data_IF_937836031642
#
_entry.id   IF_937836031642
#
_cell.length_a   1.000
_cell.length_b   1.000
_cell.length_c   1.000
_cell.angle_alpha   90.00
_cell.angle_beta   90.00
_cell.angle_gamma   90.00
#
_symmetry.space_group_name_H-M   'P 1'
#
loop_
_entity.id
_entity.type
_entity.pdbx_description
1 polymer ?
#
# COMPACT_ATOMS: atom_id res chain seq x y z
N UNK A 1 -30.46 -0.15 7.59
CA UNK A 1 -29.19 0.00 7.94
C UNK A 1 -28.18 0.71 6.98
N UNK A 2 -27.53 1.99 7.66
CA UNK A 2 -27.20 2.78 6.59
C UNK A 2 -25.75 1.78 6.89
N UNK A 3 -25.39 1.31 5.48
CA UNK A 3 -23.86 0.84 5.44
C UNK A 3 -23.44 2.16 4.94
N UNK A 4 -22.68 3.05 5.99
CA UNK A 4 -21.83 3.76 6.13
C UNK A 4 -20.93 3.48 4.73
N UNK A 5 -21.08 4.45 3.50
CA UNK A 5 -20.54 4.45 1.95
C UNK A 5 -19.11 4.79 2.59
N UNK A 6 -18.46 4.00 3.22
CA UNK A 6 -16.85 4.15 3.84
C UNK A 6 -16.30 4.09 2.60
N UNK A 7 -15.26 4.95 2.07
CA UNK A 7 -14.11 5.30 1.37
C UNK A 7 -13.12 4.33 2.01
N UNK A 8 -12.54 3.07 1.16
CA UNK A 8 -11.43 2.70 1.51
C UNK A 8 -10.49 1.92 0.53
N UNK A 9 -9.34 1.38 1.12
CA UNK A 9 -8.61 1.10 0.03
C UNK A 9 -8.61 -0.57 0.23
N UNK A 10 -8.59 -1.77 -0.83
CA UNK A 10 -9.05 -2.46 -0.77
C UNK A 10 -6.93 -3.50 -1.44
N UNK A 11 -5.98 -3.81 -0.62
CA UNK A 11 -5.18 -4.57 -1.51
C UNK A 11 -5.41 -5.46 -1.69
N UNK A 12 -5.07 -6.12 -2.83
CA UNK A 12 -5.37 -7.25 -3.55
C UNK A 12 -3.71 -7.74 -4.33
N UNK A 13 -3.84 -9.20 -4.39
CA UNK A 13 -3.01 -9.97 -5.36
C UNK A 13 -2.18 -9.43 -6.76
N UNK A 14 -1.06 -8.93 -7.25
CA UNK A 14 -0.94 -8.87 -8.45
C UNK A 14 -1.13 -9.71 -9.56
N UNK A 15 -0.91 -11.51 -8.73
CA UNK A 15 -0.91 -12.34 -9.75
C UNK A 15 -2.66 -12.60 -9.80
N UNK A 16 -3.52 -12.26 -9.46
CA UNK A 16 -4.99 -12.75 -9.94
C UNK A 16 -5.14 -11.75 -11.52
N UNK A 17 -4.76 -10.88 -11.54
CA UNK A 17 -4.69 -10.37 -12.50
C UNK A 17 -3.59 -11.14 -13.83
N UNK A 18 -3.99 -11.81 -14.39
CA UNK A 18 -3.29 -12.62 -15.85
C UNK A 18 -2.66 -11.68 -16.65
N UNK A 19 -2.30 -10.26 -16.58
CA UNK A 19 -1.83 -9.35 -17.43
C UNK A 19 -0.49 -9.38 -17.20
N UNK A 20 0.58 -8.92 -18.17
CA UNK A 20 2.03 -9.14 -17.52
C UNK A 20 2.92 -7.89 -16.97
N UNK A 21 1.72 -6.73 -17.26
CA UNK A 21 2.02 -5.87 -16.44
C UNK A 21 1.95 -5.95 -14.65
N UNK A 22 0.98 -6.71 -14.08
CA UNK A 22 1.17 -7.34 -12.84
C UNK A 22 2.33 -8.37 -12.50
N UNK A 23 3.31 -8.70 -13.36
CA UNK A 23 4.58 -9.82 -13.04
C UNK A 23 5.44 -8.82 -12.47
N UNK A 24 5.18 -7.56 -12.63
CA UNK A 24 6.43 -6.81 -11.68
C UNK A 24 5.79 -6.09 -10.83
N UNK A 25 4.49 -6.34 -10.85
CA UNK A 25 3.90 -5.32 -9.64
C UNK A 25 4.20 -6.10 -7.96
N UNK A 26 4.59 -5.20 -6.81
CA UNK A 26 4.17 -5.93 -5.52
C UNK A 26 2.98 -6.38 -4.89
N UNK A 27 2.17 -5.12 -5.28
CA UNK A 27 1.21 -5.37 -5.04
C UNK A 27 -0.16 -4.66 -5.92
N UNK A 28 -1.60 -4.55 -5.64
CA UNK A 28 -2.43 -3.85 -6.64
C UNK A 28 -3.14 -3.45 -5.38
N UNK A 29 -3.49 -1.71 -5.54
CA UNK A 29 -4.65 -1.30 -4.86
C UNK A 29 -5.72 -1.04 -5.96
N UNK A 30 -6.77 -1.14 -4.89
CA UNK A 30 -8.54 -0.19 -5.82
C UNK A 30 -8.86 0.05 -4.40
N UNK A 31 -9.40 1.18 -4.68
CA UNK A 31 -10.08 2.50 -4.00
C UNK A 31 -12.13 1.68 -4.11
N UNK A 32 -12.43 1.40 -2.27
CA UNK A 32 -13.98 0.46 -2.65
C UNK A 32 -14.74 1.52 -1.58
N UNK A 33 -16.23 1.07 -1.98
CA UNK A 33 -17.05 2.10 -1.16
C UNK A 33 -17.40 3.52 -1.78
N UNK A 34 -16.52 4.00 -2.90
CA UNK A 34 -16.99 5.33 -3.64
C UNK A 34 -17.91 4.41 -5.15
N UNK A 35 -18.51 5.18 -5.18
CA UNK A 35 -19.30 5.00 -6.80
C UNK A 35 -18.71 5.21 -7.77
N UNK A 36 -17.18 5.47 -7.59
CA UNK A 36 -16.34 6.05 -8.98
C UNK A 36 -15.30 6.02 -8.70
N UNK A 37 -14.43 4.43 -8.54
CA UNK A 37 -13.59 4.11 -7.96
C UNK A 37 -12.25 4.98 -8.87
N UNK A 38 -12.29 5.42 -9.92
CA UNK A 38 -11.81 6.12 -11.08
C UNK A 38 -11.58 7.73 -10.99
N UNK A 39 -12.44 8.51 -10.05
CA UNK A 39 -11.94 9.64 -9.83
C UNK A 39 -11.44 9.73 -8.52
N UNK A 40 -11.16 8.55 -7.76
CA UNK A 40 -10.25 8.48 -6.48
C UNK A 40 -8.43 8.56 -6.79
N UNK A 41 -7.97 9.35 -6.34
CA UNK A 41 -6.69 9.54 -6.48
C UNK A 41 -5.97 8.87 -5.34
N UNK A 42 -4.72 7.84 -5.59
CA UNK A 42 -4.35 6.83 -5.21
C UNK A 42 -2.71 7.46 -5.24
N UNK A 43 -2.12 7.72 -3.46
CA UNK A 43 -0.85 8.37 -4.02
C UNK A 43 0.09 6.76 -2.65
N UNK A 44 1.44 6.96 -2.77
CA UNK A 44 2.35 6.42 -2.05
C UNK A 44 3.20 6.64 -1.54
N UNK A 45 4.05 6.39 -0.83
CA UNK A 45 5.70 6.12 -0.51
C UNK A 45 5.64 4.81 0.02
N UNK A 46 6.77 5.00 -0.36
CA UNK A 46 7.75 3.41 0.40
C UNK A 46 8.93 4.16 1.44
N UNK A 47 8.68 3.59 2.90
CA UNK A 47 9.33 3.53 3.71
C UNK A 47 9.62 2.93 4.83
N UNK A 48 11.78 2.59 4.38
CA UNK A 48 11.89 1.67 4.76
C UNK A 48 13.22 1.48 5.53
N UNK A 49 14.12 0.53 6.34
CA UNK A 49 15.41 0.35 6.86
C UNK A 49 16.33 0.04 6.07
N UNK A 50 16.91 0.61 5.46
CA UNK A 50 18.35 0.25 5.10
C UNK A 50 19.72 0.54 5.59
N UNK A 51 20.34 -0.58 6.06
CA UNK A 51 21.81 -0.34 7.00
C UNK A 51 21.50 0.35 8.06
N UNK A 52 20.57 0.44 8.87
CA UNK A 52 20.41 1.34 9.82
C UNK A 52 19.72 2.48 9.26
N UNK A 53 19.26 3.34 8.42
CA UNK A 53 19.48 4.67 8.14
C UNK A 53 17.96 3.96 7.54
N UNK A 54 16.68 5.21 8.13
CA UNK A 54 15.75 5.39 7.36
C UNK A 54 15.41 5.94 5.85
N UNK A 55 14.85 5.08 5.26
CA UNK A 55 14.58 5.41 3.54
C UNK A 55 12.93 6.09 3.43
N UNK A 56 12.85 6.97 3.13
CA UNK A 56 11.39 7.34 2.12
C UNK A 56 11.26 7.72 0.60
N UNK A 57 10.69 6.85 -0.04
CA UNK A 57 10.41 6.53 -2.11
C UNK A 57 9.26 7.43 -2.03
N UNK A 58 9.47 8.11 -2.93
CA UNK A 58 7.68 8.44 -3.42
C UNK A 58 7.97 7.49 -4.77
N UNK A 59 6.43 6.68 -4.80
CA UNK A 59 5.90 5.54 -5.02
C UNK A 59 4.99 6.20 -6.21
N UNK A 60 5.24 5.53 -7.68
CA UNK A 60 4.12 5.75 -9.25
C UNK A 60 3.16 4.45 -8.81
N UNK A 61 2.33 5.09 -9.00
CA UNK A 61 1.02 4.12 -9.11
C UNK A 61 0.18 4.27 -10.29
N UNK A 62 0.95 3.05 -11.26
CA UNK A 62 0.34 2.96 -12.68
C UNK A 62 -1.06 2.20 -12.71
N UNK A 63 -2.02 2.85 -13.60
CA UNK A 63 -3.16 3.03 -13.82
C UNK A 63 -3.49 1.48 -14.78
N UNK A 64 -4.35 0.49 -14.23
CA UNK A 64 -4.22 -0.40 -15.25
C UNK A 64 -5.62 -0.56 -15.34
N UNK A 65 -5.96 -0.89 -17.17
CA UNK A 65 -6.95 -1.47 -17.99
C UNK A 65 -8.33 -1.71 -16.98
N UNK A 66 -8.05 -2.48 -15.80
CA UNK A 66 -9.43 -2.73 -14.96
C UNK A 66 -9.56 -0.79 -14.36
N UNK A 67 -10.40 -0.09 -14.39
CA UNK A 67 -10.88 1.66 -13.47
C UNK A 67 -10.92 1.27 -12.08
N UNK A 68 -9.86 2.21 -11.64
CA UNK A 68 -9.77 2.65 -10.34
C UNK A 68 -8.49 1.46 -9.72
N UNK A 69 -8.47 0.14 -10.74
CA UNK A 69 -7.28 -0.16 -9.97
C UNK A 69 -5.93 -0.12 -10.28
N UNK A 70 -4.79 0.35 -9.25
CA UNK A 70 -3.63 0.63 -9.40
C UNK A 70 -2.42 -0.25 -9.30
N UNK A 71 -1.68 -0.62 -10.13
CA UNK A 71 -0.39 -1.35 -9.92
C UNK A 71 0.64 -0.82 -9.29
N UNK A 72 1.31 -1.28 -7.95
CA UNK A 72 2.41 -0.34 -7.34
C UNK A 72 3.65 -1.05 -7.91
N UNK A 73 4.62 -0.92 -8.06
CA UNK A 73 6.40 -1.51 -8.15
C UNK A 73 7.08 -1.59 -7.63
N UNK A 74 7.79 -2.03 -7.05
CA UNK A 74 9.11 -1.83 -6.30
C UNK A 74 10.28 -0.95 -6.90
N UNK A 75 9.95 0.04 -6.55
CA UNK A 75 11.00 1.20 -6.89
C UNK A 75 11.97 1.28 -5.82
N UNK A 76 12.29 0.52 -4.66
CA UNK A 76 12.78 0.49 -3.67
C UNK A 76 13.77 -0.71 -3.57
N UNK A 77 15.06 -0.82 -3.17
CA UNK A 77 15.93 -1.93 -3.07
C UNK A 77 15.03 -3.30 -2.32
N UNK A 78 15.55 -4.21 -2.60
CA UNK A 78 15.56 -5.22 -1.91
C UNK A 78 15.93 -5.32 -0.51
N UNK A 79 17.23 -4.67 -0.40
CA UNK A 79 17.88 -4.98 0.91
C UNK A 79 16.70 -4.06 1.97
N UNK A 80 16.99 -4.38 2.98
CA UNK A 80 16.09 -3.59 3.97
C UNK A 80 14.98 -4.38 4.40
N UNK A 81 14.59 -3.50 5.12
CA UNK A 81 12.70 -3.92 5.50
C UNK A 81 12.25 -2.52 5.21
N UNK A 82 11.02 -2.61 4.59
CA UNK A 82 10.12 -1.72 3.90
C UNK A 82 8.74 -1.88 4.23
N UNK A 83 8.03 -0.93 4.39
CA UNK A 83 6.23 -0.75 4.25
C UNK A 83 5.92 0.20 3.40
N UNK A 84 4.96 0.38 2.86
CA UNK A 84 4.40 1.15 1.63
C UNK A 84 3.40 2.13 2.46
N UNK A 85 3.47 2.98 2.34
CA UNK A 85 2.07 3.63 3.05
C UNK A 85 1.11 4.11 1.77
N UNK A 86 0.08 3.84 1.50
CA UNK A 86 -0.59 4.58 0.56
C UNK A 86 -1.95 5.28 1.16
N UNK A 87 -2.31 6.44 0.15
CA UNK A 87 -3.29 7.32 0.65
C UNK A 87 -4.43 7.39 -0.61
N UNK A 88 -5.64 7.05 -0.07
CA UNK A 88 -6.32 7.28 -1.19
C UNK A 88 -7.11 8.74 -0.48
N UNK A 89 -7.57 9.62 -1.61
CA UNK A 89 -8.41 10.46 -1.50
C UNK A 89 -9.43 10.62 -2.17
N UNK A 90 -11.14 10.82 -2.02
CA UNK A 90 -11.78 11.28 -2.68
C UNK A 90 -12.94 11.77 -2.20
N UNK A 91 -13.35 13.37 -2.84
CA UNK A 91 -13.65 14.29 -2.57
C UNK A 91 -13.32 14.70 -1.49
N UNK A 92 -13.85 15.05 -0.58
CA UNK A 92 -13.85 15.61 1.17
C UNK A 92 -13.57 13.95 2.40
N UNK A 93 -13.72 12.92 1.73
CA UNK A 93 -13.25 11.31 2.54
C UNK A 93 -11.56 11.18 1.96
N UNK A 94 -10.44 10.75 3.21
CA UNK A 94 -9.46 10.39 2.35
C UNK A 94 -9.57 8.91 3.21
N UNK A 95 -8.67 7.95 2.95
CA UNK A 95 -7.98 6.94 3.55
C UNK A 95 -6.64 5.74 3.56
N UNK A 96 -6.40 5.51 4.41
CA UNK A 96 -4.65 5.16 3.87
C UNK A 96 -4.58 3.84 4.28
N UNK A 97 -3.49 3.09 3.78
CA UNK A 97 -3.41 1.54 3.90
C UNK A 97 -1.45 1.35 4.64
N UNK A 98 -1.48 1.04 5.37
CA UNK A 98 0.30 0.63 5.69
C UNK A 98 0.13 -0.82 5.38
N UNK A 99 1.19 -0.79 4.28
CA UNK A 99 1.56 -2.47 3.56
C UNK A 99 2.89 -2.95 3.90
N UNK A 100 2.79 -3.71 5.07
CA UNK A 100 4.68 -4.65 5.16
C UNK A 100 4.87 -4.60 4.18
N UNK A 101 6.07 -5.23 3.23
CA UNK A 101 6.83 -5.96 2.50
C UNK A 101 7.94 -6.63 3.07
N UNK A 102 7.50 -8.29 3.14
CA UNK A 102 8.47 -9.05 3.23
C UNK A 102 9.31 -9.72 2.13
N UNK A 103 9.80 -10.05 2.48
CA UNK A 103 10.89 -11.18 1.54
C UNK A 103 10.60 -11.86 0.09
N UNK A 104 9.33 -12.70 0.54
CA UNK A 104 8.47 -13.70 -0.30
C UNK A 104 7.27 -12.46 -0.87
N UNK A 105 6.93 -11.12 -0.73
CA UNK A 105 5.66 -10.40 -1.31
C UNK A 105 5.35 -9.39 0.30
N UNK A 106 4.14 -8.72 -0.11
CA UNK A 106 3.47 -8.21 0.62
C UNK A 106 2.56 -8.75 1.68
N UNK A 107 2.65 -8.27 3.22
CA UNK A 107 2.26 -9.08 4.81
C UNK A 107 0.95 -9.11 4.62
N UNK A 108 -0.19 -9.33 3.92
CA UNK A 108 -2.10 -9.02 4.20
C UNK A 108 -2.08 -8.61 5.82
N UNK A 109 -1.52 -10.29 6.30
CA UNK A 109 -1.93 -9.86 7.87
C UNK A 109 -1.45 -9.01 8.82
N UNK A 110 -0.55 -8.40 8.51
CA UNK A 110 0.03 -7.09 9.17
C UNK A 110 -0.15 -6.07 8.28
N UNK A 111 -1.19 -6.15 7.21
CA UNK A 111 -1.66 -4.44 6.77
C UNK A 111 -2.86 -4.29 7.49
N UNK A 112 -2.32 -2.70 8.04
CA UNK A 112 -3.20 -1.84 8.66
C UNK A 112 -3.89 -1.00 7.78
N UNK A 113 -5.34 -0.76 7.95
CA UNK A 113 -6.04 -0.09 7.08
C UNK A 113 -6.70 0.97 7.88
N UNK A 114 -6.63 2.45 7.59
CA UNK A 114 -7.61 3.38 8.07
C UNK A 114 -8.74 4.40 7.65
N UNK A 115 -9.35 4.62 8.15
CA UNK A 115 -10.62 5.74 7.44
C UNK A 115 -10.02 7.41 7.46
N UNK A 116 -8.80 7.34 7.34
CA UNK A 116 -8.04 8.98 7.65
C UNK A 116 -6.83 8.60 6.95
N UNK A 117 -6.05 9.40 7.18
CA UNK A 117 -4.58 9.34 6.81
C UNK A 117 -3.61 8.72 7.40
N UNK A 118 -2.29 8.17 7.63
CA UNK A 118 -1.86 7.60 8.68
C UNK A 118 -0.78 8.26 9.17
N UNK A 119 -0.71 7.91 10.31
CA UNK A 119 0.08 9.68 11.10
C UNK A 119 1.80 8.07 11.10
N UNK A 120 2.88 9.53 10.88
CA UNK A 120 4.22 9.08 10.98
C UNK A 120 4.39 7.97 11.79
N UNK A 121 4.16 7.95 12.82
CA UNK A 121 4.10 7.17 14.21
C UNK A 121 3.68 5.68 13.84
N UNK A 122 2.50 5.78 13.35
CA UNK A 122 1.62 4.24 12.43
C UNK A 122 2.60 3.60 11.69
N UNK A 123 3.33 4.49 10.79
CA UNK A 123 4.07 4.07 9.99
C UNK A 123 5.73 3.74 10.32
N UNK A 124 5.91 4.60 11.13
CA UNK A 124 7.47 4.10 12.29
C UNK A 124 7.07 2.78 13.04
N UNK A 125 5.92 2.49 13.84
CA UNK A 125 5.82 1.56 14.47
C UNK A 125 5.60 0.06 13.79
N UNK A 126 4.99 0.15 12.64
CA UNK A 126 5.02 -0.99 11.77
C UNK A 126 5.98 -1.03 10.89
N UNK A 127 6.99 -0.50 10.69
CA UNK A 127 8.23 -0.17 10.00
C UNK A 127 9.28 -0.55 10.99
N UNK A 128 9.45 -0.68 12.36
CA UNK A 128 9.98 -0.79 13.24
C UNK A 128 9.56 -2.68 14.00
N UNK A 129 8.76 -2.64 13.48
CA UNK A 129 7.48 -4.02 13.84
C UNK A 129 8.32 -5.18 13.05
N UNK A 130 8.04 -4.55 11.38
CA UNK A 130 8.63 -5.24 10.84
C UNK A 130 9.77 -5.47 10.53
N UNK A 131 10.87 -4.29 10.91
CA UNK A 131 12.71 -4.73 10.98
C UNK A 131 12.86 -5.63 12.22
N UNK A 132 12.22 -5.64 13.70
CA UNK A 132 12.33 -6.56 14.53
C UNK A 132 11.95 -8.47 14.16
N UNK A 133 10.92 -8.21 13.57
CA UNK A 133 10.39 -9.51 12.90
C UNK A 133 11.61 -10.21 12.12
N UNK A 134 12.13 -9.36 11.23
CA UNK A 134 12.98 -10.04 10.08
C UNK A 134 14.31 -10.34 10.76
N UNK A 135 14.67 -9.58 11.77
CA UNK A 135 15.34 -9.69 12.70
C UNK A 135 15.47 -11.12 13.19
N UNK A 136 14.85 -11.53 13.38
CA UNK A 136 14.34 -12.66 14.46
C UNK A 136 14.15 -14.20 13.58
N UNK A 137 13.77 -13.96 12.28
CA UNK A 137 13.84 -15.23 11.04
C UNK A 137 15.35 -15.16 10.69
#
# INVERSE_FOLDING_TARGET
>A
MALAGGFFLTIGNPVAGNAPQFKSAVLVVRPDGCGEPAKAQITGTAEGIVAGARRSIPIKLMALPTPGVYAVYREWPAEGVWVVSLTGKYHDATTSAIVPIGAKGFLRESSKFFPRAATEAEIEGTLKALAASQARQ
#
